data_IF_183703032348
#
_entry.id   IF_183703032348
#
_cell.length_a   1.000
_cell.length_b   1.000
_cell.length_c   1.000
_cell.angle_alpha   90.00
_cell.angle_beta   90.00
_cell.angle_gamma   90.00
#
_symmetry.space_group_name_H-M   'P 1'
#
loop_
_entity.id
_entity.type
_entity.pdbx_description
1 polymer ?
#
# COMPACT_ATOMS: atom_id res chain seq x y z
N UNK A 1 -19.37 8.39 16.22
CA UNK A 1 -18.69 6.75 16.88
C UNK A 1 -19.78 5.97 15.88
N UNK A 2 -18.97 5.95 14.74
CA UNK A 2 -19.00 4.98 13.68
C UNK A 2 -18.48 4.11 13.42
N UNK A 3 -19.60 2.87 14.36
CA UNK A 3 -18.88 1.18 14.34
C UNK A 3 -18.54 0.60 12.88
N UNK A 4 -16.95 0.41 12.40
CA UNK A 4 -16.94 -0.61 11.32
C UNK A 4 -17.32 -1.85 11.01
N UNK A 5 -17.62 -2.31 10.29
CA UNK A 5 -18.17 -3.56 10.10
C UNK A 5 -17.26 -4.83 9.98
N UNK A 6 -17.39 -5.53 11.13
CA UNK A 6 -16.38 -6.37 11.18
C UNK A 6 -16.58 -8.00 10.82
N UNK A 7 -17.90 -8.41 9.65
CA UNK A 7 -17.65 -9.48 9.01
C UNK A 7 -16.93 -10.09 7.77
N UNK A 8 -16.26 -9.09 7.34
CA UNK A 8 -15.37 -9.10 6.67
C UNK A 8 -13.61 -8.84 6.67
N UNK A 9 -13.73 -8.93 8.23
CA UNK A 9 -12.09 -8.77 8.52
C UNK A 9 -11.18 -10.34 8.36
N UNK A 10 -10.13 -9.65 8.06
CA UNK A 10 -8.96 -11.11 7.50
C UNK A 10 -8.68 -12.06 8.54
N UNK A 11 -8.99 -12.96 8.94
CA UNK A 11 -9.01 -14.32 9.89
C UNK A 11 -7.93 -15.13 9.31
N UNK A 12 -7.42 -14.99 8.19
CA UNK A 12 -6.59 -16.08 7.49
C UNK A 12 -5.48 -16.22 8.09
N UNK A 13 -5.56 -17.91 8.83
CA UNK A 13 -4.27 -18.08 9.33
C UNK A 13 -2.65 -17.90 8.41
N UNK A 14 -2.77 -17.91 6.98
CA UNK A 14 -2.10 -18.13 6.60
C UNK A 14 -1.49 -16.66 6.48
N UNK A 15 -1.75 -15.66 6.30
CA UNK A 15 -1.13 -14.24 6.41
C UNK A 15 -0.09 -14.49 7.71
N UNK A 16 0.12 -15.36 8.63
CA UNK A 16 1.50 -15.09 9.53
C UNK A 16 2.55 -16.15 8.86
N UNK A 17 2.46 -16.97 7.97
CA UNK A 17 3.09 -17.64 7.28
C UNK A 17 4.26 -17.33 6.05
N UNK A 18 3.31 -15.95 5.89
CA UNK A 18 4.03 -14.89 4.32
C UNK A 18 5.50 -14.94 4.43
N UNK A 19 5.96 -15.62 3.40
CA UNK A 19 7.61 -15.65 3.04
C UNK A 19 7.82 -14.41 1.76
N UNK A 20 8.89 -13.49 2.08
CA UNK A 20 9.30 -13.21 1.16
C UNK A 20 9.79 -14.15 -0.46
N UNK A 21 9.57 -13.91 -1.31
CA UNK A 21 10.45 -14.37 -2.62
C UNK A 21 11.58 -14.41 -3.13
N UNK A 22 12.32 -15.23 -3.49
CA UNK A 22 13.43 -14.96 -4.05
C UNK A 22 13.72 -14.38 -5.46
N UNK A 23 14.52 -13.91 -5.75
CA UNK A 23 14.82 -13.16 -6.93
C UNK A 23 15.26 -14.15 -8.14
N UNK A 24 15.85 -15.26 -7.83
CA UNK A 24 15.90 -16.44 -8.44
C UNK A 24 15.28 -17.41 -8.74
N UNK A 25 14.76 -18.47 -9.59
CA UNK A 25 14.03 -19.56 -10.10
C UNK A 25 14.27 -19.53 -11.67
N UNK A 26 13.41 -20.61 -11.92
CA UNK A 26 13.85 -21.30 -13.32
C UNK A 26 12.53 -21.06 -14.54
N UNK A 27 11.40 -20.98 -13.37
CA UNK A 27 9.84 -20.55 -14.09
C UNK A 27 9.48 -19.19 -13.64
N UNK A 28 9.42 -18.61 -14.99
CA UNK A 28 8.97 -16.94 -14.73
C UNK A 28 7.45 -17.18 -14.30
N UNK A 29 6.70 -18.16 -15.03
CA UNK A 29 5.02 -18.04 -14.35
C UNK A 29 4.97 -18.22 -13.08
N UNK A 30 6.00 -19.57 -12.89
CA UNK A 30 5.80 -19.47 -11.21
C UNK A 30 6.35 -18.54 -10.13
N UNK A 31 7.16 -18.20 -10.78
CA UNK A 31 7.85 -17.09 -9.90
C UNK A 31 7.04 -15.58 -10.06
N UNK A 32 6.04 -15.37 -10.69
CA UNK A 32 4.72 -14.04 -10.78
C UNK A 32 4.14 -14.93 -10.09
N UNK A 33 3.18 -16.01 -10.15
CA UNK A 33 2.15 -16.36 -9.20
C UNK A 33 2.79 -16.18 -7.78
N UNK A 34 3.97 -16.81 -7.28
CA UNK A 34 4.91 -16.81 -5.89
C UNK A 34 4.77 -15.31 -5.91
N UNK A 35 5.28 -14.21 -6.58
CA UNK A 35 5.34 -12.70 -6.16
C UNK A 35 3.39 -12.11 -5.98
N UNK A 36 2.92 -12.76 -6.63
CA UNK A 36 1.51 -12.19 -6.68
C UNK A 36 0.99 -13.02 -5.23
N UNK A 37 1.29 -13.85 -4.92
CA UNK A 37 0.70 -14.71 -3.11
C UNK A 37 1.22 -13.51 -2.43
N UNK A 38 2.32 -13.82 -2.88
CA UNK A 38 3.29 -12.38 -1.61
C UNK A 38 2.78 -11.34 -1.58
N UNK A 39 2.48 -10.25 -2.51
CA UNK A 39 1.29 -9.15 -2.87
C UNK A 39 0.30 -9.04 -1.71
N UNK A 40 -0.64 -10.66 -2.44
CA UNK A 40 -2.10 -10.40 -2.16
C UNK A 40 -1.92 -10.64 -0.27
N UNK A 41 -0.90 -11.35 -0.24
CA UNK A 41 -0.60 -11.71 1.61
C UNK A 41 -0.20 -10.64 2.44
N UNK A 42 0.72 -9.75 2.21
CA UNK A 42 1.32 -8.46 2.54
C UNK A 42 0.35 -7.51 2.27
N UNK A 43 -0.78 -7.11 1.37
CA UNK A 43 -1.83 -6.13 1.24
C UNK A 43 -2.92 -6.41 2.23
N UNK A 44 -3.01 -7.75 2.54
CA UNK A 44 -4.04 -8.40 3.43
C UNK A 44 -3.67 -8.22 4.45
N UNK A 45 -2.47 -8.30 5.29
CA UNK A 45 -1.69 -7.90 6.17
C UNK A 45 -1.96 -6.91 6.82
N UNK A 46 -1.45 -5.62 5.69
CA UNK A 46 -1.29 -4.46 6.39
C UNK A 46 -3.09 -3.68 6.38
N UNK A 47 -4.02 -4.20 5.64
CA UNK A 47 -5.43 -4.13 5.91
C UNK A 47 -6.16 -4.58 7.06
N UNK A 48 -5.63 -5.97 7.66
CA UNK A 48 -6.11 -6.92 9.11
C UNK A 48 -5.50 -5.94 10.56
N UNK A 49 -4.26 -5.13 10.01
CA UNK A 49 -3.46 -4.14 11.25
C UNK A 49 -5.01 -2.95 11.16
N UNK A 50 -5.15 -2.52 10.49
CA UNK A 50 -6.20 -0.92 10.32
C UNK A 50 -7.80 -2.17 10.70
N UNK A 51 -7.79 -3.16 10.80
CA UNK A 51 -9.40 -3.83 10.90
C UNK A 51 -9.34 -3.63 11.97
N UNK A 52 -8.23 -3.59 13.00
CA UNK A 52 -8.32 -3.81 14.56
C UNK A 52 -9.19 -2.21 15.44
N UNK A 53 -9.15 -1.71 14.10
CA UNK A 53 -9.70 -0.16 14.71
C UNK A 53 -11.20 -0.20 14.84
N UNK A 54 -11.93 -0.64 15.82
CA UNK A 54 -13.37 -0.38 15.57
C UNK A 54 -14.15 0.56 15.26
N UNK A 55 -14.09 1.78 15.45
CA UNK A 55 -14.44 2.83 15.12
C UNK A 55 -14.01 3.71 13.51
N UNK A 56 -14.19 4.01 13.26
CA UNK A 56 -13.93 5.29 11.89
C UNK A 56 -13.01 6.50 12.59
N UNK A 57 -13.64 6.73 13.79
CA UNK A 57 -13.11 8.47 14.18
C UNK A 57 -11.68 7.67 14.75
N UNK A 58 -11.09 6.92 14.88
CA UNK A 58 -9.75 6.19 15.61
C UNK A 58 -9.10 6.72 14.79
N UNK A 59 -9.05 6.56 13.26
CA UNK A 59 -8.56 6.77 12.22
C UNK A 59 -7.87 8.26 12.42
N UNK A 60 -8.67 9.61 12.89
CA UNK A 60 -8.47 10.72 13.02
C UNK A 60 -8.19 11.16 14.13
N UNK A 61 -7.82 9.90 14.99
CA UNK A 61 -6.94 10.78 16.07
C UNK A 61 -5.48 10.56 16.28
N UNK A 62 -4.76 12.03 16.62
CA UNK A 62 -3.06 11.70 16.89
C UNK A 62 -2.57 11.33 18.49
N UNK A 63 -2.02 10.38 18.24
CA UNK A 63 -1.68 10.15 19.38
C UNK A 63 -0.41 10.39 20.06
N UNK A 64 0.50 10.77 19.05
CA UNK A 64 1.65 11.92 18.88
C UNK A 64 1.57 12.38 18.79
N UNK A 65 2.42 13.89 18.32
CA UNK A 65 2.31 15.06 18.09
C UNK A 65 3.33 15.05 16.78
N UNK A 66 4.03 14.04 16.99
CA UNK A 66 5.40 13.77 15.80
C UNK A 66 4.95 12.82 14.81
N UNK A 67 3.68 12.39 15.09
CA UNK A 67 2.76 11.70 14.48
C UNK A 67 1.54 11.71 13.48
N UNK A 68 1.40 11.38 12.03
CA UNK A 68 0.21 11.99 11.72
C UNK A 68 -1.02 10.80 12.18
N UNK A 69 -1.99 11.14 11.88
CA UNK A 69 -3.50 10.49 12.42
C UNK A 69 -3.46 8.91 11.43
N UNK A 70 -4.02 8.09 11.68
CA UNK A 70 -3.96 6.87 11.25
C UNK A 70 -4.34 6.68 9.92
N UNK A 71 -5.46 7.69 9.56
CA UNK A 71 -5.63 7.87 8.30
C UNK A 71 -4.66 8.00 6.91
N UNK A 72 -4.04 8.77 7.51
CA UNK A 72 -2.75 8.85 6.64
C UNK A 72 -2.11 7.45 5.96
N UNK A 73 -1.26 7.12 7.44
CA UNK A 73 -0.72 5.48 6.96
C UNK A 73 -1.46 4.54 6.64
N UNK A 74 -3.39 4.78 6.61
CA UNK A 74 -4.04 3.86 5.69
C UNK A 74 -3.77 4.09 4.14
N UNK A 75 -3.76 5.39 3.88
CA UNK A 75 -3.72 5.66 2.30
C UNK A 75 -2.31 5.76 1.96
N UNK A 76 -1.22 5.68 3.03
CA UNK A 76 0.46 6.00 2.38
C UNK A 76 0.78 4.93 1.44
N UNK A 77 0.60 3.43 2.29
CA UNK A 77 0.88 2.42 1.54
C UNK A 77 0.56 2.27 0.08
N UNK A 78 -0.43 2.26 0.08
CA UNK A 78 -1.47 2.45 -1.35
C UNK A 78 -0.64 3.64 -2.38
N UNK A 79 -0.51 4.78 -1.96
CA UNK A 79 0.25 5.89 -2.61
C UNK A 79 1.39 5.46 -2.78
N UNK A 80 2.49 4.63 -2.22
CA UNK A 80 3.61 4.60 -2.38
C UNK A 80 3.64 3.77 -3.28
N UNK A 81 2.90 2.58 -3.85
CA UNK A 81 3.17 1.86 -4.81
C UNK A 81 2.45 2.13 -5.90
N UNK A 82 1.42 3.49 -6.35
CA UNK A 82 1.47 4.26 -7.52
C UNK A 82 2.70 4.89 -7.71
N UNK A 83 3.41 5.90 -6.40
CA UNK A 83 4.29 6.37 -7.02
C UNK A 83 5.50 6.21 -7.38
N UNK A 84 6.31 4.82 -6.58
CA UNK A 84 6.93 3.92 -7.25
C UNK A 84 6.91 3.34 -8.76
N UNK A 85 6.08 2.78 -8.62
CA UNK A 85 5.45 2.37 -9.99
C UNK A 85 5.65 3.29 -11.15
N UNK A 86 5.43 4.62 -11.01
CA UNK A 86 5.42 6.12 -11.67
C UNK A 86 6.27 6.12 -11.74
N UNK A 87 6.98 6.44 -11.25
CA UNK A 87 8.90 7.16 -11.40
C UNK A 87 9.34 5.83 -12.19
N UNK A 88 9.39 4.07 -11.72
CA UNK A 88 9.86 3.60 -12.43
C UNK A 88 9.11 3.18 -14.14
N UNK A 89 8.45 4.01 -14.20
CA UNK A 89 7.59 4.26 -15.46
C UNK A 89 7.30 2.44 -16.09
N UNK A 90 6.20 1.85 -15.00
CA UNK A 90 5.86 1.05 -14.80
C UNK A 90 4.22 0.76 -15.31
N UNK A 91 3.55 2.06 -14.67
CA UNK A 91 2.60 2.50 -14.83
C UNK A 91 2.35 3.85 -15.59
N UNK A 92 1.85 4.40 -16.59
CA UNK A 92 1.35 5.78 -17.42
C UNK A 92 0.65 6.63 -16.68
N UNK A 93 -0.31 6.25 -15.52
CA UNK A 93 -1.17 7.06 -15.16
C UNK A 93 -1.69 6.70 -13.73
N UNK A 94 -1.63 7.92 -13.05
CA UNK A 94 -2.38 8.05 -11.55
C UNK A 94 -3.62 7.49 -11.86
N UNK A 95 -3.99 7.23 -10.08
CA UNK A 95 -5.16 6.42 -10.05
C UNK A 95 -5.81 7.51 -9.15
N UNK A 96 -5.80 8.20 -8.41
CA UNK A 96 -6.49 9.78 -7.84
C UNK A 96 -5.25 10.33 -6.95
N UNK A 97 -4.42 11.28 -7.97
CA UNK A 97 -3.45 12.85 -7.70
C UNK A 97 -3.86 13.04 -6.88
N UNK A 98 -4.65 13.36 -6.11
CA UNK A 98 -5.26 14.08 -4.64
C UNK A 98 -4.83 13.50 -3.67
N UNK A 99 -5.47 12.12 -4.08
CA UNK A 99 -4.91 11.18 -2.63
C UNK A 99 -3.43 10.88 -2.53
N UNK A 100 -2.70 10.72 -3.94
CA UNK A 100 -1.28 10.42 -4.21
C UNK A 100 -0.45 11.16 -3.31
N UNK A 101 -0.39 12.73 -3.98
CA UNK A 101 0.17 14.18 -2.95
C UNK A 101 -0.17 14.11 -1.85
N UNK A 102 -1.53 13.83 -1.12
CA UNK A 102 -1.80 13.87 0.40
C UNK A 102 -1.14 13.00 1.14
N UNK A 103 -1.07 11.83 0.48
CA UNK A 103 -0.54 10.38 1.50
C UNK A 103 1.16 10.29 1.10
N UNK A 104 1.36 11.05 0.13
CA UNK A 104 2.68 11.41 0.06
C UNK A 104 3.33 12.13 0.75
N UNK A 105 3.60 12.88 1.42
CA UNK A 105 4.12 13.76 2.12
C UNK A 105 4.28 13.38 3.34
N UNK A 106 5.78 13.43 3.25
CA UNK A 106 6.93 13.09 3.95
C UNK A 106 6.75 13.56 5.52
N UNK A 107 7.42 13.21 6.50
CA UNK A 107 7.93 14.24 7.40
C UNK A 107 9.40 14.76 7.27
N UNK A 108 9.29 15.89 7.18
CA UNK A 108 10.35 16.11 6.82
C UNK A 108 11.56 16.89 8.16
N UNK A 109 12.43 16.03 8.09
CA UNK A 109 13.31 15.68 9.14
C UNK A 109 13.85 17.47 10.12
N UNK A 110 13.88 18.33 8.85
CA UNK A 110 14.49 19.57 8.96
C UNK A 110 13.39 20.47 9.44
N UNK A 111 11.92 20.30 8.65
CA UNK A 111 10.68 20.81 9.28
C UNK A 111 9.80 20.30 10.06
N UNK A 112 10.25 20.17 11.77
CA UNK A 112 9.61 19.62 12.24
C UNK A 112 8.28 20.93 12.78
N UNK A 113 8.41 21.83 12.02
CA UNK A 113 7.13 23.20 11.91
C UNK A 113 6.24 23.05 10.78
N UNK A 114 6.61 22.03 9.78
CA UNK A 114 5.56 21.73 9.15
C UNK A 114 4.50 20.60 9.18
N UNK A 115 4.57 20.14 10.48
CA UNK A 115 3.29 19.37 11.00
C UNK A 115 1.95 20.70 11.65
N UNK A 116 2.16 21.71 10.40
CA UNK A 116 1.39 22.88 10.47
C UNK A 116 0.16 22.21 11.13
N UNK A 117 -0.85 22.78 12.05
CA UNK A 117 -1.88 22.58 12.58
C UNK A 117 -3.28 22.63 11.30
N UNK A 118 -2.94 22.49 9.97
CA UNK A 118 -3.84 22.70 9.18
C UNK A 118 -4.57 21.64 9.30
N UNK A 119 -5.87 21.79 9.92
CA UNK A 119 -6.67 21.10 9.45
C UNK A 119 -6.67 20.07 7.49
N UNK A 120 -6.22 18.91 7.86
CA UNK A 120 -5.82 18.48 6.51
C UNK A 120 -7.80 17.59 6.34
N UNK A 121 -7.92 18.31 5.17
CA UNK A 121 -9.75 17.55 5.24
C UNK A 121 -9.19 15.85 4.67
N UNK A 122 -8.66 15.04 5.60
CA UNK A 122 -8.74 13.64 5.20
C UNK A 122 -9.65 13.11 4.21
N UNK A 123 -10.13 12.39 3.80
CA UNK A 123 -10.52 11.79 3.05
C UNK A 123 -11.43 10.58 4.19
N UNK A 124 -12.50 10.16 4.26
CA UNK A 124 -13.10 9.52 4.38
C UNK A 124 -12.51 8.07 4.74
N UNK A 125 -12.77 7.29 5.86
CA UNK A 125 -12.46 5.87 5.47
C UNK A 125 -12.89 5.26 4.41
N UNK A 126 -14.01 4.88 3.96
CA UNK A 126 -14.67 4.00 3.05
C UNK A 126 -13.96 4.84 1.53
N UNK A 127 -13.45 5.95 1.24
CA UNK A 127 -12.95 6.88 0.27
C UNK A 127 -11.65 6.50 0.16
N UNK A 128 -10.87 6.07 1.38
CA UNK A 128 -9.55 5.48 1.24
C UNK A 128 -9.33 4.07 1.25
N UNK A 129 -10.11 3.12 1.54
CA UNK A 129 -10.18 1.71 1.49
C UNK A 129 -10.80 1.52 0.30
N UNK A 130 -11.80 2.71 -0.86
CA UNK A 130 -11.81 2.62 -2.09
C UNK A 130 -10.89 2.63 -3.11
N UNK A 131 -10.04 3.89 -2.78
CA UNK A 131 -8.57 4.26 -3.44
C UNK A 131 -7.67 3.06 -3.36
N UNK A 132 -7.53 2.34 -1.75
CA UNK A 132 -6.59 1.43 -1.75
C UNK A 132 -7.20 0.19 -2.50
N UNK A 133 -8.60 -0.13 -2.81
CA UNK A 133 -8.77 -1.28 -3.63
C UNK A 133 -8.12 -1.39 -5.39
N UNK A 134 -8.78 -0.16 -5.87
CA UNK A 134 -8.06 0.31 -6.83
C UNK A 134 -6.58 0.16 -7.57
N UNK A 135 -5.96 1.00 -6.57
CA UNK A 135 -4.24 0.83 -6.31
C UNK A 135 -3.91 -1.09 -5.79
N UNK A 136 -4.29 -1.67 -5.47
CA UNK A 136 -4.44 -3.25 -5.53
C UNK A 136 -5.04 -3.81 -6.67
N UNK A 137 -5.83 -3.92 -7.43
CA UNK A 137 -6.34 -4.24 -8.48
C UNK A 137 -4.96 -3.85 -9.85
N UNK A 138 -4.96 -2.94 -10.03
CA UNK A 138 -3.58 -2.01 -10.50
C UNK A 138 -2.14 -2.80 -10.29
N UNK A 139 -1.93 -2.84 -9.31
CA UNK A 139 -0.66 -3.70 -8.85
C UNK A 139 -1.16 -5.34 -9.04
N UNK A 140 -2.15 -5.80 -8.90
CA UNK A 140 -2.22 -7.26 -9.32
C UNK A 140 -2.34 -7.35 -10.76
N UNK A 141 -2.58 -6.54 -12.04
CA UNK A 141 -2.89 -6.45 -12.60
C UNK A 141 -1.46 -6.08 -13.62
N UNK A 142 -0.67 -5.22 -13.29
CA UNK A 142 0.87 -5.29 -14.22
C UNK A 142 1.47 -6.53 -13.14
N UNK A 143 1.23 -7.22 -12.18
CA UNK A 143 2.18 -8.37 -12.02
C UNK A 143 1.58 -8.94 -12.98
N UNK A 144 0.29 -9.35 -13.04
CA UNK A 144 0.30 -10.72 -13.99
C UNK A 144 0.20 -10.05 -15.54
N UNK A 145 0.90 -9.23 -16.27
CA UNK A 145 1.09 -8.77 -17.29
C UNK A 145 2.11 -8.40 -17.58
N UNK A 146 3.05 -7.85 -16.61
CA UNK A 146 4.44 -7.36 -17.01
C UNK A 146 5.40 -8.46 -17.34
N UNK A 147 6.16 -8.49 -18.32
CA UNK A 147 7.06 -9.65 -19.47
C UNK A 147 7.86 -10.06 -17.79
N UNK A 148 8.13 -11.12 -17.13
CA UNK A 148 9.46 -11.48 -16.71
C UNK A 148 10.02 -12.59 -17.01
N UNK A 149 11.77 -12.06 -16.65
CA UNK A 149 12.51 -12.72 -16.83
C UNK A 149 13.44 -13.25 -15.82
N UNK A 150 14.10 -14.10 -15.55
CA UNK A 150 14.74 -14.18 -14.41
C UNK A 150 16.51 -14.49 -14.88
N UNK A 151 17.08 -14.00 -13.88
CA UNK A 151 16.66 -13.43 -12.90
C UNK A 151 16.51 -12.64 -12.28
N UNK A 152 15.50 -11.76 -11.57
CA UNK A 152 15.44 -10.43 -11.19
C UNK A 152 16.78 -9.79 -10.61
N UNK A 153 17.34 -9.17 -11.94
CA UNK A 153 18.60 -8.13 -11.13
C UNK A 153 17.84 -6.73 -11.57
N UNK A 154 19.33 -5.91 -10.67
CA UNK A 154 18.96 -4.43 -10.67
C UNK A 154 17.98 -4.26 -12.34
N UNK A 155 18.70 -4.21 -13.30
CA UNK A 155 18.14 -3.45 -14.09
C UNK A 155 16.34 -4.37 -14.77
N UNK A 156 16.10 -5.06 -13.94
CA UNK A 156 14.76 -5.27 -14.30
C UNK A 156 13.68 -4.89 -13.91
N UNK A 157 12.88 -4.50 -14.14
CA UNK A 157 11.39 -3.61 -13.95
C UNK A 157 10.78 -4.36 -13.36
N UNK A 158 11.34 -5.87 -12.86
CA UNK A 158 10.51 -6.53 -11.40
C UNK A 158 11.20 -5.97 -10.20
N UNK A 159 12.33 -5.57 -10.53
CA UNK A 159 13.35 -4.83 -9.59
C UNK A 159 12.63 -4.14 -8.22
N UNK A 160 11.84 -2.90 -9.14
CA UNK A 160 11.14 -1.74 -8.83
C UNK A 160 9.73 -2.51 -7.98
N UNK A 161 8.96 -3.41 -8.86
CA UNK A 161 7.60 -4.29 -8.22
C UNK A 161 7.93 -4.34 -7.00
N UNK A 162 9.11 -5.85 -6.87
CA UNK A 162 9.65 -6.30 -5.47
C UNK A 162 10.21 -4.84 -4.38
N UNK A 163 10.61 -3.56 -4.81
CA UNK A 163 11.02 -2.56 -3.58
C UNK A 163 9.90 -1.79 -3.15
N UNK A 164 8.88 -2.24 -3.68
CA UNK A 164 7.21 -1.59 -3.65
C UNK A 164 6.33 -2.39 -2.65
N UNK A 165 6.47 -3.79 -2.98
CA UNK A 165 6.05 -4.63 -2.05
C UNK A 165 6.66 -5.00 -0.69
#
# INVERSE_FOLDING_TARGET
MIERDTRHWHNDPTLKQTTMPTLTGHDPEEKRQEILRYFRQTYAIDTALYETLRFEESFYLRADPLRHPLIFYYGHTAAFYVNKLTVARLIDQRITPHFESMFAIGVDEMSWDDLNEAHYDWPTVPEVDHYRQQVKTRVETLIETLPLELPISWGSPWWAVMMAI
#
